data_IF_602881644622
#
_entry.id   IF_602881644622
#
_cell.length_a   1.000
_cell.length_b   1.000
_cell.length_c   1.000
_cell.angle_alpha   90.00
_cell.angle_beta   90.00
_cell.angle_gamma   90.00
#
_symmetry.space_group_name_H-M   'P 1'
#
loop_
_entity.id
_entity.type
_entity.pdbx_description
1 polymer ?
#
# COMPACT_ATOMS: atom_id res chain seq x y z
N UNK A 1 13.13 -1.90 -28.07
CA UNK A 1 12.61 -3.34 -27.47
C UNK A 1 12.66 -3.02 -26.18
N UNK A 2 14.45 -2.14 -25.63
CA UNK A 2 14.63 -2.21 -24.07
C UNK A 2 13.20 -1.35 -23.30
N UNK A 3 12.89 -0.20 -23.97
CA UNK A 3 11.46 0.03 -23.44
C UNK A 3 10.14 -0.38 -22.93
N UNK A 4 10.24 -1.68 -24.14
CA UNK A 4 8.83 -2.27 -23.67
C UNK A 4 9.22 -3.78 -22.56
N UNK A 5 10.33 -3.46 -22.11
CA UNK A 5 10.71 -4.88 -20.97
C UNK A 5 11.08 -4.00 -19.62
N UNK A 6 11.48 -2.71 -19.83
CA UNK A 6 11.16 -1.72 -18.65
C UNK A 6 10.15 -1.38 -17.98
N UNK A 7 9.41 -1.19 -18.99
CA UNK A 7 7.91 -0.54 -18.62
C UNK A 7 7.42 -2.09 -18.20
N UNK A 8 7.09 -3.26 -18.96
CA UNK A 8 6.64 -4.44 -18.54
C UNK A 8 6.97 -4.73 -16.89
N UNK A 9 8.18 -4.70 -16.47
CA UNK A 9 9.04 -5.05 -16.03
C UNK A 9 8.52 -3.76 -14.20
N UNK A 10 8.11 -2.82 -14.68
CA UNK A 10 7.71 -1.42 -13.75
C UNK A 10 6.19 -2.12 -13.56
N UNK A 11 5.35 -2.48 -14.12
CA UNK A 11 3.95 -2.94 -14.26
C UNK A 11 3.96 -3.97 -13.27
N UNK A 12 4.61 -5.04 -13.30
CA UNK A 12 5.18 -6.43 -12.95
C UNK A 12 5.18 -5.73 -11.19
N UNK A 13 5.98 -4.85 -10.68
CA UNK A 13 6.45 -4.31 -9.74
C UNK A 13 5.29 -3.59 -9.32
N UNK A 14 4.62 -3.06 -9.40
CA UNK A 14 3.36 -2.25 -9.86
C UNK A 14 2.44 -3.52 -9.06
N UNK A 15 2.20 -4.20 -9.24
CA UNK A 15 1.08 -5.22 -9.13
C UNK A 15 1.98 -6.09 -7.85
N UNK A 16 2.47 -6.33 -7.69
CA UNK A 16 3.54 -6.76 -6.36
C UNK A 16 3.00 -6.09 -5.16
N UNK A 17 3.38 -4.68 -5.46
CA UNK A 17 2.91 -3.62 -4.36
C UNK A 17 1.08 -3.83 -3.98
N UNK A 18 0.53 -4.13 -4.97
CA UNK A 18 -1.11 -4.26 -4.70
C UNK A 18 -0.97 -5.80 -4.13
N UNK A 19 -0.73 -6.72 -4.34
CA UNK A 19 -0.73 -8.01 -3.39
C UNK A 19 -0.02 -7.71 -2.21
N UNK A 20 0.80 -6.52 -2.09
CA UNK A 20 1.49 -6.49 -0.88
C UNK A 20 0.50 -5.97 0.24
N UNK A 21 -0.39 -5.03 -0.40
CA UNK A 21 -1.66 -4.34 0.35
C UNK A 21 -2.52 -5.11 0.37
N UNK A 22 -2.64 -5.94 -0.29
CA UNK A 22 -3.77 -7.05 -0.17
C UNK A 22 -4.03 -8.11 1.35
N UNK A 23 -2.12 -8.30 1.42
CA UNK A 23 -1.49 -8.93 2.63
C UNK A 23 -1.78 -7.96 3.82
N UNK A 24 -1.89 -6.99 3.47
CA UNK A 24 -1.56 -5.76 4.87
C UNK A 24 -3.23 -5.41 5.23
N UNK A 25 -4.32 -5.84 4.16
CA UNK A 25 -5.78 -5.51 4.51
C UNK A 25 -6.29 -6.11 5.63
N UNK A 26 -6.09 -7.92 5.78
CA UNK A 26 -6.19 -8.34 7.32
C UNK A 26 -5.88 -8.43 8.08
N UNK A 27 -4.25 -7.64 8.20
CA UNK A 27 -4.17 -7.61 9.49
C UNK A 27 -4.10 -6.25 10.05
N UNK A 28 -5.22 -4.90 8.74
CA UNK A 28 -5.17 -4.49 9.61
C UNK A 28 -7.19 -4.67 10.33
N UNK A 29 -7.71 -5.53 9.46
CA UNK A 29 -9.17 -6.31 9.70
C UNK A 29 -9.02 -6.67 11.16
N UNK A 30 -8.05 -7.54 11.45
CA UNK A 30 -7.98 -7.68 12.76
C UNK A 30 -7.68 -7.20 14.17
N UNK A 31 -7.04 -6.08 13.93
CA UNK A 31 -6.97 -4.60 14.71
C UNK A 31 -8.30 -3.95 14.92
N UNK A 32 -9.16 -3.62 13.85
CA UNK A 32 -10.38 -3.72 14.00
C UNK A 32 -11.38 -4.46 14.64
N UNK A 33 -11.16 -5.84 14.46
CA UNK A 33 -12.23 -6.44 15.23
C UNK A 33 -12.09 -6.74 16.40
N UNK A 34 -10.67 -6.44 16.74
CA UNK A 34 -10.08 -6.70 18.43
C UNK A 34 -10.27 -5.51 19.03
N UNK A 35 -9.63 -4.28 18.49
CA UNK A 35 -9.74 -2.86 19.06
C UNK A 35 -11.13 -2.01 18.75
N UNK A 36 -12.03 -2.43 17.82
CA UNK A 36 -13.52 -2.18 17.47
C UNK A 36 -13.28 -0.24 16.89
N UNK A 37 -11.86 -0.20 16.48
CA UNK A 37 -12.06 1.20 16.06
C UNK A 37 -10.65 0.75 15.16
N UNK A 38 -10.73 2.24 14.54
CA UNK A 38 -9.25 1.90 13.46
C UNK A 38 -7.97 2.32 14.05
N UNK A 39 -6.60 1.80 13.81
CA UNK A 39 -5.55 2.37 14.35
C UNK A 39 -5.22 3.86 13.55
N UNK A 40 -4.46 4.39 14.83
CA UNK A 40 -4.20 5.84 14.74
C UNK A 40 -2.59 6.31 14.07
N UNK A 41 -2.21 4.92 13.39
CA UNK A 41 -0.66 5.23 12.80
C UNK A 41 -0.39 3.90 12.75
N UNK A 42 0.39 4.04 11.86
CA UNK A 42 1.30 2.65 10.95
C UNK A 42 1.99 1.80 12.87
N UNK A 43 2.37 2.96 13.38
CA UNK A 43 3.38 2.70 14.94
C UNK A 43 2.48 1.68 15.56
N UNK A 44 1.25 2.53 15.88
CA UNK A 44 0.40 1.53 16.71
C UNK A 44 -0.43 -0.03 15.85
N UNK A 45 -0.35 0.15 14.73
CA UNK A 45 -0.92 -1.43 13.94
C UNK A 45 0.22 -2.34 14.09
N UNK A 46 1.65 -1.69 13.82
CA UNK A 46 3.20 -2.41 13.67
C UNK A 46 3.08 -3.43 15.47
N UNK A 47 3.09 -2.37 16.62
CA UNK A 47 3.01 -2.71 17.68
C UNK A 47 1.94 -3.78 18.66
N UNK A 48 0.22 -3.77 17.90
CA UNK A 48 -0.86 -4.29 18.15
C UNK A 48 -1.03 -5.85 17.25
N UNK A 49 -0.26 -5.99 16.02
CA UNK A 49 -0.09 -6.87 15.03
C UNK A 49 1.21 -7.55 15.14
N UNK A 50 2.42 -7.07 16.05
CA UNK A 50 3.64 -7.09 16.42
C UNK A 50 4.33 -7.51 15.08
N UNK A 51 4.11 -6.38 14.12
CA UNK A 51 5.01 -6.66 12.70
C UNK A 51 6.50 -6.28 12.89
N UNK A 52 7.16 -7.05 11.74
CA UNK A 52 8.31 -6.45 11.98
C UNK A 52 8.69 -4.61 12.57
N UNK A 53 8.37 -3.92 11.27
CA UNK A 53 8.59 -2.52 11.16
C UNK A 53 7.02 -2.13 10.55
N UNK A 54 7.30 -0.78 10.10
CA UNK A 54 6.40 -0.51 9.40
C UNK A 54 6.58 -1.00 8.03
N UNK A 55 5.64 -1.83 7.26
CA UNK A 55 6.06 -2.35 6.01
C UNK A 55 6.48 -1.34 4.98
N UNK A 56 7.36 -2.28 3.80
CA UNK A 56 7.72 -1.37 2.80
C UNK A 56 7.33 -2.05 1.09
N UNK A 57 7.22 -0.95 0.47
CA UNK A 57 6.61 -1.51 -0.85
C UNK A 57 7.92 -2.55 -1.68
N UNK A 58 7.95 -2.80 -2.59
CA UNK A 58 9.49 -3.13 -3.36
C UNK A 58 10.42 -2.78 -3.73
N UNK A 59 9.97 -1.55 -3.81
CA UNK A 59 11.20 -0.67 -3.83
C UNK A 59 11.96 -0.03 -2.52
N UNK A 60 11.68 0.09 -1.58
CA UNK A 60 11.95 0.08 -0.28
C UNK A 60 11.29 1.15 1.11
N UNK A 61 10.77 2.09 -0.37
CA UNK A 61 9.44 3.13 0.48
C UNK A 61 8.18 2.76 1.48
N UNK A 62 8.58 3.19 2.23
CA UNK A 62 7.70 2.81 3.45
C UNK A 62 5.70 3.27 2.53
N UNK A 63 4.93 1.85 2.64
CA UNK A 63 3.83 2.12 2.65
C UNK A 63 3.14 3.80 3.63
N UNK A 64 2.26 3.94 3.02
CA UNK A 64 1.54 5.18 3.73
C UNK A 64 0.23 4.36 4.24
N UNK A 65 -0.63 5.10 5.13
CA UNK A 65 -1.62 4.65 6.11
C UNK A 65 -2.29 5.93 5.84
N UNK A 66 -3.88 5.86 6.06
CA UNK A 66 -4.58 6.98 6.41
C UNK A 66 -5.61 6.40 7.46
N UNK A 67 -5.53 6.88 8.87
CA UNK A 67 -5.88 6.55 9.49
C UNK A 67 -7.74 6.95 9.91
N UNK A 68 -7.93 7.68 9.12
CA UNK A 68 -9.15 8.76 8.85
C UNK A 68 -10.03 7.60 8.38
N UNK A 69 -9.27 6.88 7.16
CA UNK A 69 -10.22 5.60 6.07
C UNK A 69 -10.00 4.21 6.29
N UNK A 70 -8.90 4.58 7.17
CA UNK A 70 -8.32 3.16 7.22
C UNK A 70 -7.73 2.22 5.75
N UNK A 71 -6.54 2.94 4.82
CA UNK A 71 -6.73 3.15 3.73
C UNK A 71 -5.20 2.94 3.72
N UNK A 72 -4.38 1.70 3.11
CA UNK A 72 -3.53 1.63 2.96
C UNK A 72 -2.97 1.87 1.50
N UNK A 73 -1.77 2.33 1.34
CA UNK A 73 -1.52 2.79 -0.39
C UNK A 73 0.13 2.86 -0.45
N UNK A 74 0.61 3.03 -1.67
CA UNK A 74 1.90 3.14 -1.81
C UNK A 74 2.27 4.61 -1.82
N UNK A 75 3.63 4.78 -0.90
CA UNK A 75 3.81 6.65 -0.92
C UNK A 75 3.66 7.47 -2.67
N UNK A 76 3.63 8.43 -2.37
CA UNK A 76 3.53 9.46 -3.60
C UNK A 76 5.22 9.54 -3.89
N UNK A 77 6.16 9.21 -2.64
CA UNK A 77 7.40 9.03 -3.17
C UNK A 77 8.41 8.02 -3.90
N UNK A 78 7.39 6.90 -3.84
CA UNK A 78 7.83 5.35 -4.55
C UNK A 78 7.54 6.19 -6.21
N UNK A 79 8.31 4.75 -6.71
CA UNK A 79 8.20 4.87 -8.42
C UNK A 79 7.78 4.29 -8.54
N UNK A 80 6.79 3.52 -7.96
CA UNK A 80 5.47 2.83 -8.09
C UNK A 80 4.14 3.88 -7.70
N UNK A 81 4.30 4.69 -7.58
CA UNK A 81 3.01 5.94 -7.36
C UNK A 81 2.77 6.51 -9.16
N UNK A 82 1.62 6.61 -9.28
CA UNK A 82 -0.04 5.98 -8.85
C UNK A 82 0.13 4.49 -9.32
N UNK A 83 -0.37 3.27 -8.68
CA UNK A 83 -1.03 2.38 -8.34
C UNK A 83 -1.43 1.97 -10.28
N UNK A 84 -1.84 1.16 -10.80
CA UNK A 84 -2.89 0.44 -11.45
C UNK A 84 -4.00 0.20 -11.32
N UNK A 85 -4.90 0.72 -11.85
CA UNK A 85 -6.49 1.91 -11.12
C UNK A 85 -6.66 2.63 -10.07
N UNK A 86 -5.48 3.15 -10.24
CA UNK A 86 -5.80 4.27 -9.31
C UNK A 86 -5.15 5.26 -10.40
N UNK A 87 -4.28 5.08 -10.83
CA UNK A 87 -3.84 6.38 -12.16
C UNK A 87 -5.34 6.28 -12.91
N UNK A 88 -6.10 5.27 -13.27
CA UNK A 88 -7.53 5.14 -13.71
C UNK A 88 -8.40 5.95 -13.57
N UNK A 89 -8.74 5.93 -11.94
CA UNK A 89 -9.35 6.98 -11.39
C UNK A 89 -8.86 8.20 -11.40
N UNK A 90 -7.66 9.01 -11.59
CA UNK A 90 -7.20 10.40 -11.34
C UNK A 90 -7.57 10.71 -12.78
N UNK A 91 -7.96 9.92 -13.46
CA UNK A 91 -7.82 10.35 -14.91
C UNK A 91 -9.68 10.59 -15.68
N UNK A 92 -10.26 10.56 -14.98
CA UNK A 92 -11.84 10.84 -15.31
C UNK A 92 -12.21 12.12 -15.04
N UNK A 93 -12.74 12.73 -15.53
CA UNK A 93 -13.25 14.18 -15.37
C UNK A 93 -14.60 13.62 -15.13
N UNK A 94 -14.62 14.05 -13.36
CA UNK A 94 -16.03 14.64 -13.15
C UNK A 94 -16.97 15.30 -13.82
#
# INVERSE_FOLDING_TARGET
MEYLRTQAAHRLTQLEALDAIDRLTPVLQRFIDRERRLPKSWQELVAAERLAGVPADPTGVNFVFDPAVGHIDVSRKSTLWPLPGQAAKLTLPQ
#
